data_IF_686961971331
#
_entry.id   IF_686961971331
#
_cell.length_a   1.000
_cell.length_b   1.000
_cell.length_c   1.000
_cell.angle_alpha   90.00
_cell.angle_beta   90.00
_cell.angle_gamma   90.00
#
_symmetry.space_group_name_H-M   'P 1'
#
loop_
_entity.id
_entity.type
_entity.pdbx_description
1 polymer ?
#
# COMPACT_ATOMS: atom_id res chain seq x y z
N UNK A 1 -9.97 3.40 -13.10
CA UNK A 1 -10.06 2.00 -12.59
C UNK A 1 -11.03 1.54 -12.12
N UNK A 2 -11.67 2.59 -11.02
CA UNK A 2 -13.27 2.64 -10.43
C UNK A 2 -14.43 1.90 -11.65
N UNK A 3 -14.41 2.87 -12.61
CA UNK A 3 -15.67 2.84 -13.18
C UNK A 3 -15.43 1.74 -14.09
N UNK A 4 -14.31 0.90 -14.19
CA UNK A 4 -14.23 -0.50 -15.07
C UNK A 4 -14.77 -1.64 -14.25
N UNK A 5 -13.55 -1.55 -12.91
CA UNK A 5 -14.80 -2.42 -11.77
C UNK A 5 -16.17 -2.33 -11.59
N UNK A 6 -16.41 -1.04 -11.71
CA UNK A 6 -18.02 -1.02 -11.71
C UNK A 6 -18.57 -1.79 -13.17
N UNK A 7 -18.48 -1.34 -13.81
CA UNK A 7 -18.82 -1.84 -15.00
C UNK A 7 -18.54 -3.31 -14.95
N UNK A 8 -17.76 -4.16 -14.67
CA UNK A 8 -17.53 -5.58 -14.81
C UNK A 8 -18.71 -6.14 -13.31
N UNK A 9 -18.12 -5.52 -12.55
CA UNK A 9 -19.71 -5.75 -11.53
C UNK A 9 -20.84 -5.77 -11.95
N UNK A 10 -20.99 -4.93 -13.06
CA UNK A 10 -22.70 -5.04 -13.76
C UNK A 10 -22.60 -6.18 -15.15
N UNK A 11 -21.71 -7.14 -15.12
CA UNK A 11 -21.84 -8.24 -16.17
C UNK A 11 -21.93 -9.60 -15.61
N UNK A 12 -22.34 -10.65 -16.14
CA UNK A 12 -22.24 -11.87 -15.84
C UNK A 12 -20.58 -12.35 -15.57
N UNK A 13 -20.84 -12.91 -14.34
CA UNK A 13 -19.28 -13.31 -14.21
C UNK A 13 -18.79 -14.41 -14.99
N UNK A 14 -18.85 -15.16 -16.38
CA UNK A 14 -18.22 -15.63 -17.36
C UNK A 14 -17.97 -14.69 -18.52
N UNK A 15 -18.51 -13.44 -18.43
CA UNK A 15 -18.21 -12.18 -18.96
C UNK A 15 -17.02 -11.55 -18.40
N UNK A 16 -17.11 -11.40 -17.23
CA UNK A 16 -16.21 -10.57 -16.13
C UNK A 16 -14.48 -11.41 -16.40
N UNK A 17 -14.61 -12.70 -16.11
CA UNK A 17 -13.66 -13.56 -16.66
C UNK A 17 -12.83 -13.54 -18.14
N UNK A 18 -13.96 -13.06 -18.75
CA UNK A 18 -13.28 -13.04 -20.24
C UNK A 18 -12.75 -11.66 -20.15
N UNK A 19 -13.17 -10.21 -19.80
CA UNK A 19 -12.65 -8.99 -19.75
C UNK A 19 -11.43 -9.38 -19.03
N UNK A 20 -11.39 -9.98 -18.06
CA UNK A 20 -9.97 -9.52 -17.27
C UNK A 20 -9.02 -10.58 -17.79
N UNK A 21 -9.13 -12.00 -18.55
CA UNK A 21 -8.06 -12.75 -18.87
C UNK A 21 -7.59 -11.63 -20.26
N UNK A 22 -8.66 -10.88 -20.27
CA UNK A 22 -7.77 -10.05 -21.75
C UNK A 22 -7.01 -8.68 -21.46
N UNK A 23 -7.29 -8.40 -20.10
CA UNK A 23 -6.30 -7.02 -19.14
C UNK A 23 -5.31 -7.17 -19.36
N UNK A 24 -4.30 -6.45 -20.01
CA UNK A 24 -3.03 -6.37 -19.64
C UNK A 24 -3.08 -6.31 -17.81
N UNK A 25 -1.37 -6.54 -17.49
CA UNK A 25 -1.33 -7.51 -16.17
C UNK A 25 -1.48 -5.76 -15.14
N UNK A 26 -0.95 -4.74 -15.60
CA UNK A 26 -1.15 -3.67 -14.89
C UNK A 26 -2.47 -3.10 -14.81
N UNK A 27 -3.38 -3.50 -16.00
CA UNK A 27 -5.10 -3.00 -15.78
C UNK A 27 -5.63 -3.73 -15.46
N UNK A 28 -5.64 -5.23 -15.12
CA UNK A 28 -5.71 -5.58 -14.40
C UNK A 28 -5.77 -5.64 -12.20
N UNK A 29 -4.43 -5.55 -12.48
CA UNK A 29 -4.12 -5.18 -10.91
C UNK A 29 -4.89 -3.78 -10.51
N UNK A 30 -5.32 -3.10 -11.28
CA UNK A 30 -5.35 -1.43 -10.94
C UNK A 30 -7.02 -1.73 -10.59
N UNK A 31 -7.75 -3.06 -11.24
CA UNK A 31 -9.34 -3.23 -11.29
C UNK A 31 -9.43 -4.33 -9.89
N UNK A 32 -9.08 -4.96 -9.49
CA UNK A 32 -8.56 -5.75 -8.55
C UNK A 32 -8.93 -4.93 -7.14
N UNK A 33 -7.50 -3.85 -7.39
CA UNK A 33 -7.90 -3.35 -6.25
C UNK A 33 -8.97 -2.63 -5.76
N UNK A 34 -9.36 -2.05 -7.06
CA UNK A 34 -10.82 -1.81 -6.69
C UNK A 34 -11.86 -2.52 -6.19
N UNK A 35 -11.68 -3.55 -6.06
CA UNK A 35 -12.81 -4.75 -6.03
C UNK A 35 -13.12 -5.44 -4.55
N UNK A 36 -13.65 -6.21 -3.87
CA UNK A 36 -13.72 -6.63 -2.35
C UNK A 36 -12.81 -7.56 -2.95
N UNK A 37 -12.19 -8.29 -1.73
CA UNK A 37 -11.50 -9.76 -1.61
C UNK A 37 -11.93 -11.03 -2.00
N UNK A 38 -13.49 -10.97 -2.12
CA UNK A 38 -14.54 -11.96 -2.20
C UNK A 38 -14.41 -11.68 -4.14
N UNK A 39 -14.70 -10.45 -4.44
CA UNK A 39 -14.57 -10.14 -5.80
C UNK A 39 -13.59 -10.58 -6.89
N UNK A 40 -12.23 -10.21 -6.18
CA UNK A 40 -10.92 -10.08 -6.83
C UNK A 40 -10.72 -11.63 -6.80
N UNK A 41 -10.83 -12.81 -5.96
CA UNK A 41 -10.83 -14.44 -6.01
C UNK A 41 -11.78 -14.49 -7.07
N UNK A 42 -13.25 -14.04 -7.10
CA UNK A 42 -14.12 -15.02 -8.43
C UNK A 42 -13.61 -14.54 -9.66
N UNK A 43 -13.08 -13.21 -10.03
CA UNK A 43 -11.89 -12.61 -10.96
C UNK A 43 -11.17 -13.44 -11.35
N UNK A 44 -10.12 -13.75 -10.43
CA UNK A 44 -9.12 -14.39 -10.92
C UNK A 44 -9.27 -15.52 -11.15
N UNK A 45 -10.46 -16.81 -10.12
CA UNK A 45 -10.29 -18.36 -10.66
C UNK A 45 -10.33 -18.46 -12.05
N UNK A 46 -9.55 -19.08 -12.04
CA UNK A 46 -9.31 -19.87 -13.55
C UNK A 46 -7.97 -19.42 -14.62
N UNK A 47 -7.45 -18.34 -13.73
CA UNK A 47 -6.21 -18.14 -14.23
C UNK A 47 -4.88 -18.97 -14.29
N UNK A 48 -3.83 -18.87 -14.80
CA UNK A 48 -2.84 -19.80 -14.29
C UNK A 48 -1.97 -19.32 -13.21
N UNK A 49 -0.97 -20.24 -12.75
CA UNK A 49 -0.33 -19.41 -11.23
C UNK A 49 0.88 -18.12 -11.70
N UNK A 50 1.19 -18.47 -13.24
CA UNK A 50 2.21 -17.51 -13.71
C UNK A 50 1.83 -16.13 -13.91
N UNK A 51 0.42 -16.06 -14.73
CA UNK A 51 -0.03 -15.37 -15.02
C UNK A 51 -1.46 -14.45 -13.85
N UNK A 52 -1.17 -14.73 -12.84
CA UNK A 52 -1.53 -14.92 -11.61
C UNK A 52 -0.66 -13.60 -10.17
N UNK A 53 0.69 -14.75 -10.73
CA UNK A 53 1.72 -13.98 -10.15
C UNK A 53 2.36 -12.19 -10.65
N UNK A 54 2.49 -12.48 -11.94
CA UNK A 54 2.62 -11.31 -12.97
C UNK A 54 1.52 -9.91 -12.26
N UNK A 55 0.53 -10.83 -12.17
CA UNK A 55 -1.09 -9.96 -11.98
C UNK A 55 -0.52 -9.22 -10.28
N UNK A 56 -0.47 -10.28 -9.82
CA UNK A 56 -0.23 -9.48 -8.48
C UNK A 56 0.98 -8.84 -8.13
N UNK A 57 2.25 -8.77 -9.09
CA UNK A 57 2.92 -7.85 -8.52
C UNK A 57 3.36 -6.69 -9.23
N UNK A 58 2.33 -6.62 -9.94
CA UNK A 58 1.47 -4.81 -10.78
C UNK A 58 0.37 -4.95 -9.21
N UNK A 59 0.13 -5.11 -8.49
CA UNK A 59 -0.41 -4.85 -7.38
C UNK A 59 0.00 -4.19 -6.17
N UNK A 60 -0.25 -3.05 -5.78
CA UNK A 60 0.17 -2.72 -4.21
C UNK A 60 0.74 -3.72 -3.40
N UNK A 61 1.48 -4.02 -2.71
CA UNK A 61 2.33 -4.97 -2.08
C UNK A 61 1.15 -5.39 -1.01
N UNK A 62 0.49 -4.39 -0.16
CA UNK A 62 -0.53 -4.53 1.11
C UNK A 62 -2.29 -5.21 -0.06
N UNK A 63 -2.67 -4.87 -0.71
CA UNK A 63 -3.40 -5.47 -1.74
C UNK A 63 -3.30 -6.85 -2.06
N UNK A 64 -2.03 -6.50 -2.53
CA UNK A 64 -1.33 -8.06 -2.81
C UNK A 64 -1.64 -9.09 -1.93
N UNK A 65 -1.28 -8.82 -0.38
CA UNK A 65 -0.97 -8.93 0.41
C UNK A 65 -2.62 -9.82 1.23
N UNK A 66 -3.75 -8.85 0.84
CA UNK A 66 -4.90 -9.16 1.63
C UNK A 66 -5.42 -10.27 0.51
N UNK A 67 -5.17 -10.32 -1.21
CA UNK A 67 -5.46 -10.83 -2.02
C UNK A 67 -5.22 -12.56 -1.65
N UNK A 68 -3.93 -12.62 -1.57
CA UNK A 68 -3.07 -13.77 -1.23
C UNK A 68 -3.24 -14.21 0.31
N UNK A 69 -4.31 -13.28 0.83
CA UNK A 69 -4.21 -13.89 2.43
C UNK A 69 -5.69 -14.35 2.37
N UNK A 70 -6.21 -14.19 1.70
CA UNK A 70 -7.82 -15.19 1.36
C UNK A 70 -7.30 -16.31 0.36
N UNK A 71 -6.47 -16.87 -0.63
CA UNK A 71 -6.77 -17.77 -1.37
C UNK A 71 -6.23 -18.58 -0.57
N UNK A 72 -6.27 -20.14 -1.08
CA UNK A 72 -6.31 -21.66 -0.45
C UNK A 72 -4.60 -21.89 -0.52
N UNK A 73 -4.52 -22.16 0.69
CA UNK A 73 -2.85 -22.46 0.82
C UNK A 73 -1.78 -22.83 -0.25
N UNK A 74 -2.58 -24.25 -0.71
CA UNK A 74 -1.81 -24.45 -2.02
C UNK A 74 -1.91 -23.81 -3.19
N UNK A 75 -2.52 -22.86 -3.63
CA UNK A 75 -2.23 -22.02 -4.88
C UNK A 75 -1.76 -20.15 -4.07
N UNK A 76 -1.70 -19.87 -2.77
CA UNK A 76 -1.03 -18.78 -2.60
C UNK A 76 0.63 -19.38 -2.81
N UNK A 77 0.88 -20.80 -2.21
CA UNK A 77 2.05 -20.95 -2.42
C UNK A 77 2.94 -21.34 -3.74
N UNK A 78 2.04 -21.71 -4.65
CA UNK A 78 2.33 -21.69 -5.74
C UNK A 78 2.58 -19.97 -6.74
N UNK A 79 1.59 -19.68 -6.38
CA UNK A 79 1.82 -18.21 -6.91
C UNK A 79 3.09 -17.80 -5.83
N UNK A 80 3.14 -17.45 -4.80
CA UNK A 80 3.78 -17.03 -4.60
C UNK A 80 5.62 -17.13 -4.92
N UNK A 81 5.85 -18.47 -5.47
CA UNK A 81 6.71 -19.62 -5.68
C UNK A 81 6.79 -18.65 -7.24
N UNK A 82 5.99 -18.72 -7.57
CA UNK A 82 5.90 -17.89 -9.30
C UNK A 82 6.75 -16.60 -9.36
N UNK A 83 6.45 -15.77 -8.61
CA UNK A 83 6.88 -14.36 -8.50
C UNK A 83 8.17 -14.41 -8.39
N UNK A 84 8.39 -13.18 -8.33
CA UNK A 84 9.96 -12.19 -8.15
C UNK A 84 10.17 -12.59 -6.79
N UNK A 85 11.68 -12.63 -6.51
CA UNK A 85 11.75 -12.94 -5.12
C UNK A 85 11.67 -11.62 -4.32
N UNK A 86 11.98 -10.33 -4.71
CA UNK A 86 11.57 -8.97 -4.13
C UNK A 86 10.72 -9.01 -3.69
N UNK A 87 9.33 -9.18 -4.77
CA UNK A 87 8.02 -8.56 -4.41
C UNK A 87 7.76 -9.76 -3.43
N UNK A 88 7.75 -10.87 -4.18
CA UNK A 88 7.32 -12.11 -3.31
C UNK A 88 7.74 -12.00 -1.64
N UNK A 89 8.97 -11.48 -1.47
CA UNK A 89 9.73 -10.80 -0.33
C UNK A 89 8.73 -10.02 0.47
N UNK A 90 8.27 -8.85 -0.42
CA UNK A 90 7.26 -7.76 0.69
C UNK A 90 6.00 -8.32 0.89
N UNK A 91 5.00 -8.68 0.01
CA UNK A 91 4.34 -9.99 -0.29
C UNK A 91 4.15 -10.68 1.78
N UNK A 92 5.20 -11.50 1.43
CA UNK A 92 5.68 -12.58 2.82
C UNK A 92 5.29 -11.74 3.89
N UNK A 93 6.32 -10.83 3.81
CA UNK A 93 6.02 -9.89 5.44
C UNK A 93 4.96 -9.32 5.78
N UNK A 94 3.96 -8.73 4.81
CA UNK A 94 2.92 -8.38 5.01
C UNK A 94 1.96 -9.08 5.67
N UNK A 95 1.97 -10.64 5.35
CA UNK A 95 1.13 -11.54 5.67
C UNK A 95 1.67 -11.90 6.59
N UNK A 96 2.55 -11.94 7.39
CA UNK A 96 2.72 -12.35 9.01
C UNK A 96 1.65 -11.38 9.91
N UNK A 97 1.53 -10.38 9.53
CA UNK A 97 0.42 -9.69 10.60
C UNK A 97 -0.95 -10.08 10.36
N UNK A 98 -1.46 -10.08 11.63
CA UNK A 98 -2.89 -9.76 11.11
C UNK A 98 -3.77 -8.62 10.65
N UNK A 99 -4.53 -9.02 9.71
CA UNK A 99 -5.53 -8.34 9.38
C UNK A 99 -5.89 -7.11 9.70
N UNK A 100 -6.10 -6.78 10.84
CA UNK A 100 -7.14 -5.95 12.07
C UNK A 100 -5.89 -5.16 12.73
N UNK A 101 -4.64 -4.94 12.58
CA UNK A 101 -3.39 -4.62 12.84
C UNK A 101 -2.61 -3.59 11.52
N UNK A 102 -1.79 -2.53 12.55
CA UNK A 102 -1.32 -1.64 11.82
C UNK A 102 -0.53 -2.08 10.53
N UNK A 103 0.27 -3.46 10.93
CA UNK A 103 0.82 -4.53 9.96
C UNK A 103 0.51 -5.01 8.62
N UNK A 104 -1.33 -5.17 9.36
CA UNK A 104 -1.88 -5.65 8.08
C UNK A 104 -2.67 -4.84 7.12
N UNK A 105 -2.81 -2.97 7.48
CA UNK A 105 -2.80 -2.37 6.95
C UNK A 105 -2.07 -1.76 6.32
N UNK A 106 -0.81 -1.76 6.76
CA UNK A 106 0.46 -1.17 6.06
C UNK A 106 1.03 -1.82 4.46
N UNK A 107 1.25 -0.66 3.85
CA UNK A 107 1.76 -0.90 2.49
C UNK A 107 3.69 -0.72 2.68
N UNK A 108 4.52 -1.71 2.18
CA UNK A 108 5.29 -1.82 2.28
C UNK A 108 6.41 -1.35 1.70
N UNK A 109 6.22 -0.16 0.43
CA UNK A 109 6.58 0.59 -0.17
C UNK A 109 6.37 2.07 -0.02
N UNK A 110 6.28 2.91 1.24
CA UNK A 110 6.26 4.40 1.20
C UNK A 110 7.67 4.87 0.91
N UNK A 111 7.43 6.19 0.79
CA UNK A 111 8.56 7.45 0.55
C UNK A 111 9.39 7.67 1.19
N UNK A 112 10.52 6.01 1.12
CA UNK A 112 11.20 6.09 2.22
C UNK A 112 12.81 7.38 1.36
N UNK A 113 13.58 8.27 1.99
CA UNK A 113 14.46 8.97 1.96
C UNK A 113 15.25 9.55 2.98
N UNK A 114 16.97 9.72 2.53
CA UNK A 114 17.72 9.24 3.32
C UNK A 114 17.86 11.01 4.07
N UNK A 115 18.43 11.19 5.24
CA UNK A 115 18.39 12.98 5.71
C UNK A 115 19.10 13.87 4.49
N UNK A 116 19.87 13.23 4.19
CA UNK A 116 20.85 13.89 3.00
C UNK A 116 20.57 14.62 1.98
N UNK A 117 19.11 13.69 1.71
CA UNK A 117 18.56 14.56 0.40
C UNK A 117 18.43 15.55 0.27
N UNK A 118 17.77 16.16 -0.38
CA UNK A 118 17.34 18.07 -1.11
C UNK A 118 15.71 17.75 -0.89
N UNK A 119 15.25 18.98 -0.73
CA UNK A 119 13.81 19.02 -0.85
C UNK A 119 13.41 18.88 -2.46
N UNK A 120 14.35 19.46 -3.11
CA UNK A 120 14.18 19.32 -4.26
C UNK A 120 14.12 17.80 -4.82
N UNK A 121 15.05 16.75 -4.50
CA UNK A 121 14.57 15.39 -5.17
C UNK A 121 13.32 15.19 -4.29
N UNK A 122 12.94 15.28 -3.27
CA UNK A 122 11.94 14.67 -2.31
C UNK A 122 10.60 15.27 -2.90
N UNK A 123 10.66 16.28 -3.18
CA UNK A 123 9.11 17.20 -4.13
C UNK A 123 9.13 16.27 -5.58
N UNK A 124 10.73 15.68 -6.50
CA UNK A 124 10.40 15.04 -7.60
C UNK A 124 9.72 13.46 -7.04
N UNK A 125 9.90 13.18 -6.13
CA UNK A 125 9.37 12.01 -5.72
C UNK A 125 8.29 12.08 -5.26
N UNK A 126 7.34 12.48 -4.76
CA UNK A 126 6.09 13.11 -4.62
C UNK A 126 5.19 13.43 -5.95
N UNK A 127 5.87 13.87 -6.92
CA UNK A 127 5.40 14.42 -8.01
C UNK A 127 5.18 12.78 -9.09
N UNK A 128 5.69 11.84 -8.45
CA UNK A 128 5.91 11.19 -9.62
C UNK A 128 4.82 10.35 -9.37
N UNK A 129 3.56 9.93 -10.99
CA UNK A 129 2.49 9.51 -10.96
C UNK A 129 1.66 8.37 -10.25
N UNK A 130 3.21 7.68 -10.45
CA UNK A 130 3.02 6.33 -9.41
C UNK A 130 2.83 5.98 -7.84
N UNK A 131 3.10 7.14 -7.59
CA UNK A 131 3.09 7.13 -5.98
C UNK A 131 1.40 7.67 -5.59
N UNK A 132 0.86 6.57 -5.11
CA UNK A 132 -0.68 7.11 -4.24
C UNK A 132 -0.45 8.57 -3.36
N UNK A 133 -1.87 9.21 -3.67
CA UNK A 133 -1.66 10.88 -3.63
C UNK A 133 -1.84 10.85 -1.70
N UNK A 134 -2.33 9.70 -1.33
CA UNK A 134 -1.70 9.23 0.37
C UNK A 134 -0.46 9.39 1.03
N UNK A 135 -0.32 8.23 0.03
CA UNK A 135 1.66 8.33 0.20
C UNK A 135 2.58 9.87 0.13
N UNK A 136 1.98 10.10 -1.46
CA UNK A 136 2.83 11.20 -1.27
C UNK A 136 3.07 12.21 -0.71
N UNK A 137 2.08 12.14 0.25
CA UNK A 137 1.55 13.34 1.47
C UNK A 137 2.77 13.40 2.11
N UNK A 138 3.30 12.40 2.53
CA UNK A 138 4.42 12.31 3.63
C UNK A 138 5.24 11.60 3.14
N UNK A 139 7.05 12.21 3.34
CA UNK A 139 7.99 11.43 2.91
C UNK A 139 8.55 11.16 4.32
N UNK A 140 9.05 9.77 4.30
CA UNK A 140 9.99 9.23 5.71
C UNK A 140 11.25 9.43 5.40
N UNK A 141 11.74 9.67 6.23
CA UNK A 141 13.30 9.78 6.65
C UNK A 141 13.31 9.22 7.57
N UNK A 142 14.62 8.53 6.75
CA UNK A 142 15.25 6.66 7.82
C UNK A 142 16.86 6.87 7.27
N UNK A 143 17.55 6.95 8.05
CA UNK A 143 18.91 5.74 7.94
C UNK A 143 18.78 4.64 6.71
N UNK A 144 20.34 4.67 6.26
CA UNK A 144 20.40 3.41 5.31
C UNK A 144 20.03 2.38 5.83
N UNK A 145 19.96 1.45 4.57
CA UNK A 145 19.06 1.29 3.50
C UNK A 145 17.36 1.72 3.62
N UNK A 146 17.07 2.78 2.72
CA UNK A 146 15.71 3.14 2.46
C UNK A 146 14.44 2.16 1.91
N UNK A 147 15.25 0.99 1.66
CA UNK A 147 13.77 -0.10 1.28
C UNK A 147 13.50 -1.04 2.40
N UNK A 148 12.25 -1.27 2.86
CA UNK A 148 11.63 -1.93 3.73
C UNK A 148 12.20 -3.24 3.75
N UNK A 149 12.55 -3.77 5.25
CA UNK A 149 12.74 -3.09 6.75
C UNK A 149 13.93 -1.87 6.34
N UNK A 150 13.66 -0.58 6.86
CA UNK A 150 14.69 0.29 6.59
C UNK A 150 15.44 0.25 7.27
N UNK A 151 16.99 1.21 7.58
CA UNK A 151 17.25 1.91 8.41
C UNK A 151 16.76 2.47 9.75
N UNK A 152 17.24 3.12 10.77
CA UNK A 152 16.88 3.88 11.98
C UNK A 152 15.78 4.81 11.14
N UNK A 153 14.23 4.89 11.88
CA UNK A 153 13.40 5.92 11.15
C UNK A 153 14.11 7.39 12.29
N UNK A 154 13.84 8.43 11.47
CA UNK A 154 14.06 9.64 12.31
C UNK A 154 13.23 10.49 12.16
N UNK A 155 11.96 10.69 10.95
CA UNK A 155 10.66 11.52 11.12
C UNK A 155 10.33 11.20 9.83
N UNK A 156 9.30 12.07 9.57
CA UNK A 156 8.77 12.64 7.88
C UNK A 156 8.53 13.97 8.16
N UNK A 157 8.30 13.98 6.50
CA UNK A 157 8.27 15.66 6.41
C UNK A 157 6.56 15.58 5.51
N UNK A 158 6.52 16.51 5.83
CA UNK A 158 4.91 16.92 4.92
C UNK A 158 5.22 16.99 3.54
N UNK A 159 4.68 17.23 2.45
CA UNK A 159 4.50 18.02 1.21
C UNK A 159 4.90 19.39 0.81
N UNK A 160 4.10 19.75 1.84
CA UNK A 160 3.37 20.84 2.09
C UNK A 160 4.83 21.81 2.84
N UNK A 161 5.32 21.11 3.85
CA UNK A 161 6.78 21.75 4.57
C UNK A 161 7.34 21.96 3.56
N UNK A 162 7.45 20.59 2.57
CA UNK A 162 8.56 20.96 1.46
C UNK A 162 8.90 22.18 0.47
N UNK A 163 7.55 22.48 0.37
CA UNK A 163 6.92 23.60 -0.83
C UNK A 163 7.30 24.92 -0.33
N UNK A 164 7.59 25.12 1.47
CA UNK A 164 8.31 26.46 1.65
C UNK A 164 9.43 26.27 2.00
N UNK A 165 10.06 25.11 1.89
CA UNK A 165 12.03 25.56 1.97
C UNK A 165 12.23 25.43 0.71
N UNK A 166 13.73 25.83 0.58
CA UNK A 166 14.59 26.05 -0.46
C UNK A 166 15.14 24.53 -0.91
N UNK A 167 14.90 24.55 -2.08
CA UNK A 167 15.29 23.35 -2.65
C UNK A 167 16.39 22.85 -3.15
N UNK A 168 17.29 23.45 -2.52
CA UNK A 168 18.75 22.67 -2.32
C UNK A 168 18.85 22.27 -0.20
N UNK A 169 17.83 23.09 0.20
CA UNK A 169 17.86 22.56 1.88
C UNK A 169 17.39 20.96 2.70
N UNK A 170 18.78 19.97 2.94
CA UNK A 170 18.50 18.78 3.32
C UNK A 170 16.92 18.33 3.80
N UNK A 171 16.96 16.77 3.99
CA UNK A 171 15.44 17.02 4.60
C UNK A 171 15.96 16.66 6.36
N UNK A 172 17.33 16.10 6.48
CA UNK A 172 17.29 16.81 8.27
C UNK A 172 16.97 17.95 8.63
N UNK A 173 16.58 18.98 8.04
CA UNK A 173 16.16 20.21 8.36
C UNK A 173 14.86 20.16 8.58
N UNK A 174 14.24 19.62 7.61
CA UNK A 174 13.12 19.53 7.04
C UNK A 174 12.37 18.36 8.66
N UNK A 175 12.88 17.53 9.04
CA UNK A 175 12.05 16.37 10.09
C UNK A 175 11.14 17.20 10.68
N UNK A 176 9.73 16.76 10.70
CA UNK A 176 8.45 17.10 11.63
C UNK A 176 8.90 15.75 13.11
N UNK A 177 9.06 16.63 14.51
CA UNK A 177 9.01 16.16 15.35
C UNK A 177 7.78 15.12 15.98
N UNK A 178 6.45 15.84 15.42
CA UNK A 178 5.09 15.47 15.81
C UNK A 178 4.79 14.28 15.37
N UNK A 179 5.26 13.82 14.10
CA UNK A 179 4.97 12.47 13.26
C UNK A 179 5.65 11.30 14.07
N UNK A 180 5.21 10.49 15.28
CA UNK A 180 5.74 9.79 15.86
C UNK A 180 5.19 8.40 14.90
N UNK A 181 6.23 7.17 14.94
CA UNK A 181 5.90 6.07 14.57
C UNK A 181 4.55 5.37 15.65
N UNK A 182 4.08 4.25 15.00
CA UNK A 182 3.38 2.86 15.80
C UNK A 182 3.42 2.33 15.40
N UNK A 183 3.24 0.94 16.07
CA UNK A 183 3.75 -0.16 16.28
C UNK A 183 3.22 -1.20 15.14
N UNK A 184 3.54 -2.43 14.78
CA UNK A 184 2.76 -3.30 13.54
C UNK A 184 1.29 -3.93 14.37
N UNK A 185 1.78 -4.02 15.63
CA UNK A 185 0.67 -4.78 16.38
C UNK A 185 -0.86 -3.50 16.99
N UNK A 186 -0.48 -2.66 16.38
CA UNK A 186 -1.35 -1.71 17.07
C UNK A 186 -2.64 -2.15 16.54
N UNK A 187 -3.84 -2.36 16.87
CA UNK A 187 -5.17 -2.38 16.41
C UNK A 187 -5.58 -1.24 15.72
N UNK A 188 -6.49 -1.72 14.19
CA UNK A 188 -7.01 -0.84 13.42
C UNK A 188 -7.64 0.31 14.04
N UNK A 189 -8.31 0.37 14.45
CA UNK A 189 -9.66 1.48 15.84
C UNK A 189 -8.51 2.62 15.97
N UNK A 190 -7.29 2.15 16.80
CA UNK A 190 -6.35 2.58 17.34
C UNK A 190 -5.27 3.29 15.66
N UNK A 191 -5.34 3.30 14.87
CA UNK A 191 -4.50 3.67 13.99
C UNK A 191 -5.84 5.11 13.56
N UNK A 192 -6.78 4.41 12.95
CA UNK A 192 -8.06 5.81 12.73
C UNK A 192 -7.93 6.70 14.06
N UNK A 193 -7.87 6.38 14.85
CA UNK A 193 -7.78 7.31 16.48
C UNK A 193 -6.92 8.01 15.72
N UNK A 194 -5.73 8.02 15.72
CA UNK A 194 -4.10 8.60 15.79
C UNK A 194 -4.21 9.26 13.82
N UNK A 195 -4.74 8.80 13.23
CA UNK A 195 -4.67 9.56 11.72
C UNK A 195 -5.61 10.62 12.09
N UNK A 196 -6.94 10.67 12.61
CA UNK A 196 -7.98 11.60 13.14
C UNK A 196 -7.81 12.46 14.23
N UNK A 197 -7.03 12.47 14.71
CA UNK A 197 -7.04 13.10 16.10
C UNK A 197 -5.11 14.16 15.80
N UNK A 198 -4.74 13.91 14.57
CA UNK A 198 -3.66 14.37 14.27
C UNK A 198 -3.78 15.01 12.98
N UNK A 199 -5.31 14.75 12.24
CA UNK A 199 -5.41 15.11 10.50
C UNK A 199 -3.93 14.93 10.12
N UNK A 200 -3.83 13.53 10.10
CA UNK A 200 -2.20 12.61 8.99
C UNK A 200 -3.18 11.90 8.04
N UNK A 201 -2.69 11.67 6.90
CA UNK A 201 -3.26 11.11 5.98
C UNK A 201 -2.24 9.79 5.65
N UNK A 202 -1.19 9.90 6.40
CA UNK A 202 -0.29 8.61 6.52
C UNK A 202 0.70 8.21 8.22
N UNK A 203 0.59 6.94 8.39
CA UNK A 203 1.68 6.89 9.81
C UNK A 203 2.59 6.03 9.64
N UNK A 204 3.59 6.06 10.23
CA UNK A 204 4.57 5.09 9.90
C UNK A 204 4.44 4.28 10.80
N UNK A 205 4.77 2.58 10.51
CA UNK A 205 4.87 1.66 11.53
C UNK A 205 6.13 0.96 11.41
N UNK A 206 6.69 1.26 12.33
CA UNK A 206 8.23 0.53 13.06
C UNK A 206 8.31 -0.45 14.13
N UNK A 207 9.49 -1.57 13.41
CA UNK A 207 9.49 -2.26 14.67
C UNK A 207 10.24 -1.63 15.71
N UNK A 208 10.40 -2.46 16.94
CA UNK A 208 11.00 -2.11 18.07
C UNK A 208 12.11 -1.75 18.42
N UNK A 209 13.03 -1.94 17.39
CA UNK A 209 14.64 -1.29 16.69
C UNK A 209 14.51 -0.26 16.21
N UNK A 210 13.29 0.33 16.05
CA UNK A 210 12.96 1.79 15.54
C UNK A 210 13.10 1.68 13.84
N UNK A 211 13.08 0.62 13.02
CA UNK A 211 13.22 0.79 11.32
C UNK A 211 11.95 0.68 10.95
N UNK A 212 11.75 1.35 10.43
CA UNK A 212 10.37 2.03 9.28
C UNK A 212 10.25 0.50 8.18
N UNK A 213 9.15 -0.14 8.15
CA UNK A 213 8.54 -1.36 8.09
C UNK A 213 7.75 -0.81 7.00
N UNK A 214 6.79 0.29 6.90
CA UNK A 214 5.86 0.50 6.08
C UNK A 214 4.89 1.68 6.77
N UNK A 215 3.84 1.95 6.04
CA UNK A 215 3.50 3.02 6.05
C UNK A 215 1.67 2.64 6.00
N UNK A 216 0.81 3.21 6.81
CA UNK A 216 -0.69 2.88 6.68
C UNK A 216 -1.52 4.77 6.07
N UNK A 217 -2.13 4.41 4.89
CA UNK A 217 -2.56 5.67 4.56
C UNK A 217 -4.22 5.32 5.20
N UNK A 218 -4.67 6.61 5.14
CA UNK A 218 -5.77 6.87 5.94
C UNK A 218 -7.01 6.50 5.28
N UNK A 219 -6.73 6.30 3.07
CA UNK A 219 -7.63 5.55 2.48
C UNK A 219 -7.81 4.10 2.88
N UNK A 220 -6.77 3.28 2.90
CA UNK A 220 -6.80 1.86 3.81
C UNK A 220 -7.67 1.94 4.96
N UNK A 221 -7.47 2.76 5.85
CA UNK A 221 -8.13 2.44 6.94
C UNK A 221 -9.56 3.21 6.79
N UNK A 222 -10.14 3.90 5.96
CA UNK A 222 -11.00 4.51 5.62
C UNK A 222 -11.98 2.99 4.39
N UNK A 223 -11.27 2.11 4.38
CA UNK A 223 -11.73 1.30 3.28
C UNK A 223 -11.93 0.28 4.25
N UNK A 224 -11.80 0.13 5.08
CA UNK A 224 -11.29 -1.10 6.49
C UNK A 224 -13.10 -0.89 7.38
N UNK A 225 -12.85 0.87 8.30
CA UNK A 225 -14.02 1.04 8.85
C UNK A 225 -15.76 1.55 8.30
N UNK A 226 -15.82 1.70 6.83
CA UNK A 226 -16.96 1.50 6.16
C UNK A 226 -17.70 0.57 5.79
N UNK A 227 -18.68 0.42 5.67
CA UNK A 227 -19.92 -1.12 5.63
C UNK A 227 -19.27 -1.67 4.04
N UNK A 228 -19.30 -2.82 4.19
CA UNK A 228 -18.58 -3.60 3.20
C UNK A 228 -19.32 -3.25 2.02
N UNK A 229 -20.54 -3.40 1.73
CA UNK A 229 -21.25 -2.22 0.92
C UNK A 229 -21.09 -0.89 -0.10
N UNK A 230 -20.24 -0.40 0.71
CA UNK A 230 -19.87 1.15 0.70
C UNK A 230 -19.83 1.79 -0.83
N UNK A 231 -18.39 0.67 -1.69
CA UNK A 231 -18.44 0.56 -3.08
C UNK A 231 -19.54 0.18 -3.79
N UNK A 232 -20.67 -0.59 -3.42
CA UNK A 232 -21.63 -0.46 -4.06
C UNK A 232 -22.61 0.63 -4.52
N UNK A 233 -22.89 0.78 -5.46
CA UNK A 233 -23.39 2.06 -6.12
C UNK A 233 -25.27 2.11 -5.20
N UNK A 234 -25.21 2.77 -4.16
CA UNK A 234 -26.56 2.73 -3.85
C UNK A 234 -27.62 4.13 -4.87
N UNK A 235 -27.62 3.80 -6.19
CA UNK A 235 -28.75 4.33 -6.89
C UNK A 235 -28.51 6.14 -6.86
#
# INVERSE_FOLDING_TARGET
PTDLAAALRSMPLEHRRRVAAALEDDRLADVLEEMSEDEQLRLVEGLDAERLADVIEEMAPDDAADLLGEMPGPLRVRVLAAMEPDEAGSVRRLLLYDSNTAGGLMTSQPLVMPPDATVAAALARCRAPEVPAALAALVFVTRLPVSTPTGEYLGAVGFQRLLREPPGTTLDRCVEPDIRSIAPDLPEIRVAEQLAAYNLLALPVCDPAGRLLGAVTVDDVLDRTLPEDWREDRG
#
